data_IF_799456431027
#
_entry.id   IF_799456431027
#
_cell.length_a   1.000
_cell.length_b   1.000
_cell.length_c   1.000
_cell.angle_alpha   90.00
_cell.angle_beta   90.00
_cell.angle_gamma   90.00
#
_symmetry.space_group_name_H-M   'P 1'
#
loop_
_entity.id
_entity.type
_entity.pdbx_description
1 polymer ?
#
# COMPACT_ATOMS: atom_id res chain seq x y z
N UNK A 1 0.77 54.13 -50.65
CA UNK A 1 2.32 54.49 -49.75
C UNK A 1 1.88 54.46 -48.92
N UNK A 2 2.56 53.85 -48.12
CA UNK A 2 2.87 53.31 -46.71
C UNK A 2 1.73 52.52 -45.49
N UNK A 3 2.27 51.19 -45.60
CA UNK A 3 2.50 50.56 -44.15
C UNK A 3 1.78 50.90 -43.08
N UNK A 4 1.12 49.19 -42.75
CA UNK A 4 1.03 48.71 -41.59
C UNK A 4 1.92 48.97 -40.22
N UNK A 5 0.87 48.79 -39.18
CA UNK A 5 1.60 48.47 -37.83
C UNK A 5 1.07 47.15 -37.07
N UNK A 6 1.71 45.95 -37.31
CA UNK A 6 1.45 44.92 -36.91
C UNK A 6 1.78 44.83 -35.52
N UNK A 7 1.30 45.03 -34.27
CA UNK A 7 2.40 44.77 -33.54
C UNK A 7 2.12 43.62 -32.75
N UNK A 8 3.04 42.48 -33.26
CA UNK A 8 3.79 41.38 -32.81
C UNK A 8 4.07 41.82 -31.14
N UNK A 9 2.86 40.67 -30.17
CA UNK A 9 2.91 40.48 -28.90
C UNK A 9 3.79 39.44 -28.72
N UNK A 10 4.66 39.40 -28.75
CA UNK A 10 5.81 37.84 -28.58
C UNK A 10 5.85 37.66 -27.02
N UNK A 11 4.67 36.00 -27.30
CA UNK A 11 4.70 35.30 -26.42
C UNK A 11 5.76 34.54 -25.71
N UNK A 12 6.36 34.26 -25.22
CA UNK A 12 7.72 33.74 -24.88
C UNK A 12 7.30 33.01 -24.06
N UNK A 13 6.83 31.79 -24.57
CA UNK A 13 6.89 30.33 -24.11
C UNK A 13 8.01 29.62 -23.64
N UNK A 14 8.17 30.07 -22.15
CA UNK A 14 9.49 29.09 -21.83
C UNK A 14 8.68 27.99 -21.46
N UNK A 15 9.00 26.99 -22.21
CA UNK A 15 9.10 25.72 -22.53
C UNK A 15 9.76 25.02 -21.23
N UNK A 16 9.26 25.14 -19.55
CA UNK A 16 10.14 24.17 -18.66
C UNK A 16 9.92 22.64 -19.01
N UNK A 17 10.67 22.26 -19.45
CA UNK A 17 11.21 21.02 -19.61
C UNK A 17 11.23 20.37 -18.26
N UNK A 18 10.25 19.81 -17.66
CA UNK A 18 10.57 18.94 -16.37
C UNK A 18 11.03 17.61 -16.46
N UNK A 19 11.98 17.64 -16.53
CA UNK A 19 13.21 16.39 -16.25
C UNK A 19 12.65 15.79 -15.16
N UNK A 20 11.84 14.89 -15.71
CA UNK A 20 10.79 13.63 -14.57
C UNK A 20 12.59 12.86 -14.76
N UNK A 21 13.46 12.87 -13.29
CA UNK A 21 14.44 12.05 -13.04
C UNK A 21 13.08 10.82 -12.68
N UNK A 22 13.22 9.97 -13.64
CA UNK A 22 12.94 8.44 -13.42
C UNK A 22 13.93 7.97 -12.65
N UNK A 23 13.84 8.22 -11.38
CA UNK A 23 14.48 7.18 -10.33
C UNK A 23 14.41 6.06 -11.03
N UNK A 24 15.53 5.09 -11.83
CA UNK A 24 16.04 3.88 -12.14
C UNK A 24 15.29 2.85 -10.68
N UNK A 25 13.93 2.54 -10.37
CA UNK A 25 13.41 1.21 -9.81
C UNK A 25 14.63 0.32 -9.83
N UNK A 26 15.59 0.09 -8.81
CA UNK A 26 16.51 -1.06 -9.05
C UNK A 26 16.07 -2.31 -8.72
N UNK A 27 16.39 -3.47 -9.87
CA UNK A 27 15.69 -4.63 -8.97
C UNK A 27 14.22 -4.76 -8.73
N UNK A 28 13.48 -5.49 -9.51
CA UNK A 28 12.36 -5.76 -9.62
C UNK A 28 12.62 -7.27 -9.00
N UNK A 29 11.65 -7.98 -7.90
CA UNK A 29 11.48 -9.56 -7.20
C UNK A 29 10.08 -9.77 -7.25
N UNK A 30 9.78 -10.40 -7.94
CA UNK A 30 7.90 -10.89 -7.46
C UNK A 30 8.34 -12.63 -7.25
N UNK A 31 7.78 -12.20 -5.63
CA UNK A 31 7.25 -13.44 -4.56
C UNK A 31 5.62 -13.44 -4.43
N UNK A 32 5.02 -14.58 -5.06
CA UNK A 32 3.20 -14.66 -4.11
C UNK A 32 2.62 -13.54 -4.34
N UNK A 33 2.74 -12.95 -5.74
CA UNK A 33 2.03 -11.67 -6.24
C UNK A 33 2.55 -10.06 -5.87
N UNK A 34 3.51 -10.39 -4.74
CA UNK A 34 4.36 -9.29 -4.42
C UNK A 34 5.29 -8.92 -4.61
N UNK A 35 5.37 -7.44 -5.47
CA UNK A 35 6.70 -6.94 -6.35
C UNK A 35 7.21 -6.26 -5.29
N UNK A 36 8.79 -6.20 -4.66
CA UNK A 36 9.68 -6.08 -4.14
C UNK A 36 10.43 -5.08 -5.26
N UNK A 37 10.36 -3.64 -4.73
CA UNK A 37 11.23 -2.72 -5.23
C UNK A 37 11.84 -1.96 -4.41
N UNK A 38 13.31 -1.74 -4.68
CA UNK A 38 14.42 -0.96 -3.98
C UNK A 38 14.01 0.28 -3.97
N UNK A 39 13.87 1.11 -2.64
CA UNK A 39 13.21 2.91 -2.33
C UNK A 39 12.41 3.22 -3.00
N UNK A 40 11.35 2.20 -2.89
CA UNK A 40 9.75 2.19 -3.34
C UNK A 40 8.94 2.86 -2.25
N UNK A 41 8.44 4.43 -2.48
CA UNK A 41 7.53 4.76 -1.67
C UNK A 41 5.97 4.88 -1.94
N UNK A 42 5.18 4.59 -1.26
CA UNK A 42 3.96 4.86 -1.51
C UNK A 42 3.81 5.97 -2.39
N UNK A 43 2.63 6.18 -3.26
CA UNK A 43 2.45 8.23 -3.73
C UNK A 43 1.84 8.52 -2.45
N UNK A 44 2.72 9.63 -2.54
CA UNK A 44 2.07 10.76 -1.73
C UNK A 44 0.81 11.01 -2.21
N UNK A 45 -0.43 11.60 -1.91
CA UNK A 45 -1.70 11.83 -1.89
C UNK A 45 -1.59 13.41 -1.93
N UNK A 46 -1.98 13.49 -2.57
CA UNK A 46 -2.39 15.34 -2.61
C UNK A 46 -3.32 15.86 -1.76
N UNK A 47 -4.20 14.99 -1.15
CA UNK A 47 -5.26 15.18 -0.16
C UNK A 47 -6.92 14.53 -1.18
N UNK A 48 -6.41 14.30 -2.56
CA UNK A 48 -7.69 14.41 -3.26
C UNK A 48 -8.22 12.94 -2.96
N UNK A 49 -6.75 12.00 -3.10
CA UNK A 49 -6.97 10.35 -3.15
C UNK A 49 -6.99 10.32 -1.51
N UNK A 50 -8.15 9.13 -1.03
CA UNK A 50 -8.10 8.88 -0.07
C UNK A 50 -7.22 7.21 0.17
N UNK A 51 -5.97 7.59 0.89
CA UNK A 51 -5.43 6.40 1.09
C UNK A 51 -6.00 5.84 2.85
N UNK A 52 -5.91 4.56 2.56
CA UNK A 52 -6.12 4.32 3.66
C UNK A 52 -4.67 3.22 4.03
N UNK A 53 -4.50 3.36 5.26
CA UNK A 53 -3.42 2.99 6.36
C UNK A 53 -4.02 2.15 6.83
N UNK A 54 -4.18 0.57 6.76
CA UNK A 54 -3.92 -0.21 7.73
C UNK A 54 -2.67 -0.60 8.80
N UNK A 55 -2.48 -0.61 9.89
CA UNK A 55 -1.87 -0.71 11.06
C UNK A 55 -1.75 -2.21 11.83
N UNK A 56 -0.69 -3.47 11.41
CA UNK A 56 -1.18 -4.50 11.39
C UNK A 56 -0.18 -4.25 13.37
N UNK A 57 -0.70 -4.98 14.77
CA UNK A 57 0.33 -4.90 15.69
C UNK A 57 1.08 -6.36 16.12
N UNK A 58 2.29 -6.07 15.83
CA UNK A 58 3.11 -7.65 16.08
C UNK A 58 4.65 -7.56 16.33
N UNK A 59 5.64 -8.26 15.40
CA UNK A 59 7.49 -8.06 15.47
C UNK A 59 6.95 -7.93 14.16
N UNK A 60 7.45 -6.41 13.72
CA UNK A 60 7.71 -5.46 12.20
C UNK A 60 9.08 -6.41 11.57
N UNK A 61 9.96 -6.83 12.64
CA UNK A 61 11.08 -7.75 11.75
C UNK A 61 10.33 -9.17 11.24
N UNK A 62 9.33 -9.26 11.07
CA UNK A 62 9.02 -10.68 11.01
C UNK A 62 7.69 -10.32 9.60
N UNK A 63 7.23 -9.07 9.55
CA UNK A 63 6.56 -8.73 8.19
C UNK A 63 6.81 -9.34 7.21
N UNK A 64 5.59 -10.35 7.13
CA UNK A 64 4.68 -11.23 5.49
C UNK A 64 3.60 -10.70 4.99
N UNK A 65 3.62 -10.25 3.62
CA UNK A 65 2.52 -10.68 2.76
C UNK A 65 2.46 -11.41 1.76
N UNK A 66 1.52 -11.61 1.03
CA UNK A 66 1.18 -13.00 0.17
C UNK A 66 0.17 -12.18 -0.30
N UNK A 67 0.18 -12.41 -1.75
CA UNK A 67 -1.54 -12.26 -2.52
C UNK A 67 -2.17 -13.53 -2.50
N UNK A 68 -3.05 -14.16 -2.34
CA UNK A 68 -3.89 -15.07 -2.88
C UNK A 68 -4.06 -15.01 -4.00
N UNK A 69 -4.57 -16.48 -5.01
CA UNK A 69 -5.30 -16.38 -6.22
C UNK A 69 -7.14 -16.01 -5.60
N UNK A 70 -7.53 -15.09 -6.27
CA UNK A 70 -8.98 -15.11 -6.91
C UNK A 70 -10.10 -16.11 -7.65
N UNK A 71 -11.15 -16.14 -7.36
CA UNK A 71 -11.85 -17.23 -8.31
C UNK A 71 -11.29 -17.06 -9.70
N UNK A 72 -11.33 -16.35 -10.38
CA UNK A 72 -10.96 -15.91 -12.00
C UNK A 72 -9.57 -16.33 -12.24
N UNK A 73 -8.67 -16.70 -11.36
CA UNK A 73 -7.52 -17.14 -11.45
C UNK A 73 -6.21 -15.61 -11.70
N UNK A 74 -6.72 -14.55 -11.14
CA UNK A 74 -6.02 -13.57 -10.89
C UNK A 74 -5.82 -13.81 -9.82
N UNK A 75 -4.18 -13.67 -9.54
CA UNK A 75 -3.92 -13.33 -8.53
C UNK A 75 -3.87 -11.37 -7.95
N UNK A 76 -3.61 -11.40 -6.65
CA UNK A 76 -3.33 -10.06 -6.05
C UNK A 76 -2.20 -9.96 -6.12
N UNK A 77 -2.01 -8.14 -6.41
CA UNK A 77 -0.69 -7.88 -6.42
C UNK A 77 -0.42 -6.49 -5.87
N UNK A 78 0.29 -6.54 -4.87
CA UNK A 78 1.47 -5.45 -4.29
C UNK A 78 2.58 -5.13 -4.36
N UNK A 79 2.89 -3.28 -4.73
CA UNK A 79 4.32 -3.50 -4.88
C UNK A 79 4.89 -2.78 -3.21
N UNK A 80 5.91 -3.61 -2.64
CA UNK A 80 6.81 -3.20 -1.49
C UNK A 80 7.96 -3.10 -1.58
N UNK A 81 8.12 -1.97 -0.74
CA UNK A 81 9.67 -1.47 -0.22
C UNK A 81 10.34 -3.04 -0.29
N UNK A 82 11.65 -2.66 -0.45
CA UNK A 82 12.58 -3.95 0.00
C UNK A 82 14.30 -3.12 0.08
N UNK A 83 15.22 -4.02 0.76
CA UNK A 83 16.33 -3.57 1.14
C UNK A 83 17.20 -4.81 0.69
N UNK A 84 17.97 -4.80 0.40
CA UNK A 84 18.74 -5.74 -0.22
C UNK A 84 19.69 -6.29 0.87
N UNK A 85 19.76 -7.61 1.47
CA UNK A 85 20.95 -8.30 1.81
C UNK A 85 21.12 -9.36 1.45
N UNK A 86 22.87 -9.48 1.65
CA UNK A 86 23.26 -10.63 1.06
C UNK A 86 23.16 -10.77 -0.42
N UNK A 87 22.81 -9.79 -1.14
CA UNK A 87 22.45 -9.70 -2.87
C UNK A 87 21.06 -10.58 -3.29
N UNK A 88 19.96 -10.45 -2.20
CA UNK A 88 18.72 -10.53 -2.61
C UNK A 88 17.88 -9.77 -1.38
N UNK A 89 16.79 -9.19 -2.71
CA UNK A 89 15.69 -8.56 -1.64
C UNK A 89 14.99 -9.07 -0.86
N UNK A 90 14.78 -8.33 0.52
CA UNK A 90 13.92 -8.16 1.74
C UNK A 90 13.28 -7.57 1.64
N UNK A 91 12.09 -8.16 1.95
CA UNK A 91 10.55 -6.85 2.24
C UNK A 91 10.80 -6.62 2.95
N UNK A 92 10.57 -4.90 3.24
CA UNK A 92 10.69 -4.05 4.07
C UNK A 92 9.15 -3.43 4.23
N UNK A 93 9.15 -3.22 5.90
CA UNK A 93 8.08 -2.45 6.20
C UNK A 93 6.88 -1.11 5.33
N UNK A 94 6.37 -1.44 4.57
CA UNK A 94 5.21 -1.04 4.05
C UNK A 94 4.81 -1.34 2.56
N UNK A 95 3.92 -2.09 2.48
CA UNK A 95 3.28 -2.32 1.02
C UNK A 95 2.12 -1.36 0.21
N UNK A 96 2.31 -0.87 -0.88
CA UNK A 96 0.87 -0.33 -1.17
C UNK A 96 0.06 -1.91 -2.14
N UNK A 97 -1.18 -1.24 -2.49
CA UNK A 97 -2.28 -2.00 -3.07
C UNK A 97 -2.61 -1.19 -3.59
N UNK A 98 -3.13 -1.27 -5.15
CA UNK A 98 -4.37 -0.79 -6.15
C UNK A 98 -5.57 -1.40 -6.04
N UNK A 99 -6.86 -0.56 -5.47
CA UNK A 99 -8.10 -1.87 -4.99
C UNK A 99 -8.91 -1.77 -6.66
N UNK A 100 -8.53 -0.96 -7.57
CA UNK A 100 -9.38 -0.97 -8.99
C UNK A 100 -9.10 -2.26 -9.69
N UNK A 101 -8.24 -3.13 -9.98
CA UNK A 101 -7.75 -3.77 -10.72
C UNK A 101 -8.53 -5.12 -11.02
N UNK A 102 -9.23 -5.85 -10.18
CA UNK A 102 -10.43 -6.40 -9.52
C UNK A 102 -10.25 -6.81 -8.10
N UNK A 103 -10.90 -7.61 -7.26
CA UNK A 103 -11.11 -8.33 -6.04
C UNK A 103 -9.83 -9.01 -5.87
N UNK A 104 -8.98 -8.47 -4.44
CA UNK A 104 -7.63 -8.77 -4.22
C UNK A 104 -7.84 -9.34 -2.91
N UNK A 105 -6.99 -10.82 -2.21
CA UNK A 105 -7.07 -11.18 -1.23
C UNK A 105 -5.56 -10.91 -0.86
N UNK A 106 -5.30 -10.63 0.03
CA UNK A 106 -3.63 -10.67 1.15
C UNK A 106 -3.84 -11.33 2.44
N UNK A 107 -3.08 -12.16 2.44
CA UNK A 107 -2.87 -12.58 3.93
C UNK A 107 -1.65 -12.45 4.36
N UNK A 108 -1.84 -11.30 5.66
CA UNK A 108 -0.29 -10.18 6.04
C UNK A 108 -0.09 -10.95 7.42
N UNK A 109 0.89 -11.30 7.57
CA UNK A 109 1.60 -11.59 9.00
C UNK A 109 2.87 -11.12 9.33
N UNK A 110 2.34 -10.96 10.67
CA UNK A 110 3.30 -9.98 11.67
C UNK A 110 4.03 -10.80 12.93
N UNK A 111 4.36 -12.22 12.70
CA UNK A 111 5.19 -13.08 13.75
C UNK A 111 5.20 -13.83 13.11
N UNK A 112 6.11 -14.69 14.04
CA UNK A 112 6.45 -15.84 13.94
C UNK A 112 5.94 -17.09 13.50
N UNK A 113 5.26 -16.78 13.92
CA UNK A 113 3.87 -17.97 13.85
C UNK A 113 2.66 -17.87 13.41
N UNK A 114 3.55 -17.38 11.80
CA UNK A 114 2.46 -17.75 10.56
C UNK A 114 1.09 -17.99 10.07
N UNK A 115 1.64 -19.58 10.84
CA UNK A 115 -0.48 -20.11 10.77
C UNK A 115 -0.73 -20.09 11.63
N UNK A 116 -0.54 -18.98 12.74
CA UNK A 116 -1.49 -19.25 13.68
C UNK A 116 -1.50 -17.68 14.01
N UNK A 117 -1.45 -16.48 13.65
CA UNK A 117 -1.51 -15.03 13.80
C UNK A 117 -1.31 -14.52 12.24
N UNK A 118 -2.32 -14.15 11.92
CA UNK A 118 -2.43 -13.17 10.20
C UNK A 118 -3.53 -12.31 10.44
N UNK A 119 -3.65 -11.45 9.39
CA UNK A 119 -4.44 -11.00 9.24
C UNK A 119 -5.17 -11.14 7.33
N UNK A 120 -6.60 -11.58 7.29
CA UNK A 120 -6.71 -11.60 5.82
C UNK A 120 -7.47 -10.31 5.34
N UNK A 121 -7.03 -9.60 4.37
CA UNK A 121 -7.24 -8.17 3.85
C UNK A 121 -7.87 -8.73 2.68
N UNK A 122 -9.50 -8.40 2.47
CA UNK A 122 -10.09 -8.38 1.32
C UNK A 122 -10.30 -6.97 1.02
N UNK A 123 -10.13 -6.58 -0.59
CA UNK A 123 -10.02 -4.97 -1.47
C UNK A 123 -11.10 -6.36 -2.15
N UNK A 124 -12.59 -5.40 -2.32
CA UNK A 124 -13.64 -5.34 -3.57
C UNK A 124 -13.56 -4.54 -4.43
N UNK A 125 -13.70 -4.66 -5.76
CA UNK A 125 -13.37 -3.66 -6.76
C UNK A 125 -14.17 -2.70 -6.70
N UNK A 126 -15.25 -2.91 -6.17
CA UNK A 126 -16.47 -1.79 -5.20
C UNK A 126 -15.86 -0.71 -4.38
N UNK A 127 -14.40 -0.96 -4.27
CA UNK A 127 -13.85 0.48 -2.97
C UNK A 127 -14.06 0.09 -1.54
N UNK A 128 -14.94 -1.76 -0.96
CA UNK A 128 -15.11 -2.02 -0.10
C UNK A 128 -13.68 -2.67 0.31
N UNK A 129 -12.99 -2.16 1.50
CA UNK A 129 -12.19 -3.26 2.43
C UNK A 129 -12.56 -3.62 3.98
N UNK A 130 -12.36 -5.23 3.42
CA UNK A 130 -12.50 -5.99 4.89
C UNK A 130 -11.13 -6.58 5.11
N UNK A 131 -11.04 -6.43 6.65
CA UNK A 131 -9.56 -6.56 7.59
C UNK A 131 -10.44 -8.29 8.69
N UNK A 132 -9.75 -9.17 8.51
CA UNK A 132 -10.37 -10.51 9.38
C UNK A 132 -8.81 -10.93 9.69
N UNK A 133 -9.12 -10.55 11.11
CA UNK A 133 -7.78 -11.05 12.14
C UNK A 133 -7.80 -12.98 12.30
N UNK A 134 -7.06 -13.67 12.62
CA UNK A 134 -7.16 -14.49 13.24
C UNK A 134 -6.10 -14.72 14.00
N UNK A 135 -5.97 -15.25 15.19
CA UNK A 135 -5.06 -15.08 16.31
C UNK A 135 -5.38 -13.43 17.10
N UNK A 136 -4.02 -13.74 17.72
CA UNK A 136 -3.88 -12.54 18.72
C UNK A 136 -2.73 -11.12 17.91
N UNK A 137 -3.89 -10.80 16.44
CA UNK A 137 -3.45 -9.59 15.73
C UNK A 137 -4.27 -8.86 16.04
N UNK A 138 -3.59 -7.75 16.41
CA UNK A 138 -4.84 -6.35 15.98
C UNK A 138 -4.52 -5.64 14.95
N UNK A 139 -5.18 -5.02 14.36
CA UNK A 139 -5.55 -4.40 12.92
C UNK A 139 -6.23 -2.89 12.96
N UNK A 140 -6.53 -2.16 12.66
CA UNK A 140 -6.78 -1.01 12.33
C UNK A 140 -6.68 0.02 11.08
N UNK A 141 -7.89 0.31 10.52
CA UNK A 141 -7.87 1.60 9.72
C UNK A 141 -7.06 2.98 10.37
N UNK A 142 -6.18 3.26 10.65
CA UNK A 142 -5.06 4.36 11.15
C UNK A 142 -4.67 5.83 10.62
N UNK A 143 -5.58 5.79 9.31
CA UNK A 143 -5.66 6.97 8.32
C UNK A 143 -7.88 7.65 8.54
N UNK A 144 -8.37 6.90 9.15
CA UNK A 144 -9.68 7.23 8.84
C UNK A 144 -9.98 8.20 10.03
N UNK A 145 -9.51 7.86 11.13
CA UNK A 145 -9.91 8.73 12.14
C UNK A 145 -8.79 8.66 13.53
N UNK A 146 -8.59 10.25 13.62
CA UNK A 146 -7.13 10.41 15.09
C UNK A 146 -7.80 9.67 16.04
N UNK A 147 -6.68 8.76 16.86
CA UNK A 147 -6.96 7.85 17.71
C UNK A 147 -7.62 6.49 17.46
N UNK A 148 -8.03 6.31 16.20
CA UNK A 148 -9.00 4.78 15.90
C UNK A 148 -8.38 3.53 16.80
N UNK A 149 -9.10 3.32 17.39
CA UNK A 149 -9.01 1.66 17.93
C UNK A 149 -8.31 1.12 17.15
N UNK A 150 -7.07 0.23 17.48
CA UNK A 150 -6.99 -1.16 16.82
C UNK A 150 -7.62 -2.14 17.42
N UNK A 151 -8.52 -2.92 16.91
CA UNK A 151 -8.95 -4.26 17.33
C UNK A 151 -8.84 -5.70 16.44
N UNK A 152 -9.11 -6.66 17.14
CA UNK A 152 -9.07 -8.27 16.62
C UNK A 152 -10.27 -8.40 16.69
N UNK A 153 -10.74 -8.90 15.49
CA UNK A 153 -11.98 -9.74 15.34
C UNK A 153 -11.57 -10.97 15.30
N UNK A 154 -10.69 -11.65 15.80
CA UNK A 154 -10.87 -12.76 16.53
C UNK A 154 -11.83 -12.55 18.48
N UNK A 155 -11.16 -11.29 18.90
CA UNK A 155 -12.48 -11.25 20.39
C UNK A 155 -13.85 -10.28 19.80
N UNK A 156 -13.85 -9.96 18.35
CA UNK A 156 -15.19 -9.23 18.36
C UNK A 156 -15.88 -9.76 17.03
N UNK A 157 -15.36 -11.08 17.12
CA UNK A 157 -16.52 -12.15 15.72
C UNK A 157 -16.90 -10.46 14.44
N UNK A 158 -16.46 -9.48 14.10
CA UNK A 158 -16.61 -8.46 13.05
C UNK A 158 -15.71 -8.06 12.46
N UNK A 159 -15.71 -8.54 11.31
CA UNK A 159 -14.41 -7.50 10.64
C UNK A 159 -14.31 -6.10 10.55
N UNK A 160 -13.44 -5.91 10.08
CA UNK A 160 -13.04 -4.60 9.95
C UNK A 160 -13.61 -3.58 8.72
N UNK A 161 -14.48 -3.24 8.55
CA UNK A 161 -14.70 -2.69 7.15
C UNK A 161 -14.71 -1.00 6.93
N UNK A 162 -13.81 -0.57 5.71
CA UNK A 162 -13.97 0.38 5.47
C UNK A 162 -14.38 0.70 3.99
N UNK A 163 -14.62 2.15 3.91
CA UNK A 163 -15.17 2.61 1.81
C UNK A 163 -14.74 3.75 1.79
N UNK A 164 -13.63 3.26 0.58
CA UNK A 164 -13.14 4.75 -0.77
C UNK A 164 -12.88 4.23 -1.54
N UNK A 165 -13.25 5.67 -2.45
CA UNK A 165 -13.28 5.50 -3.64
C UNK A 165 -12.52 5.26 -4.85
N UNK A 166 -11.41 5.46 -4.19
CA UNK A 166 -10.06 6.06 -4.60
C UNK A 166 -8.83 5.48 -3.47
N UNK A 167 -8.63 3.86 -3.27
CA UNK A 167 -7.80 3.29 -2.27
C UNK A 167 -6.90 2.84 -2.93
N UNK A 168 -5.63 3.48 -2.35
CA UNK A 168 -4.33 2.78 -2.11
C UNK A 168 -4.20 2.43 -0.39
N UNK A 169 -4.21 1.39 -0.48
CA UNK A 169 -4.09 0.25 1.07
C UNK A 169 -2.53 0.57 1.31
N UNK A 170 -2.09 1.47 2.37
CA UNK A 170 -0.61 0.73 3.53
C UNK A 170 -0.55 -0.14 3.90
N UNK A 171 -0.32 -0.83 4.12
CA UNK A 171 0.27 -1.96 4.69
C UNK A 171 1.16 -1.80 6.21
N UNK A 172 1.26 -1.67 7.39
CA UNK A 172 2.04 -1.49 7.84
C UNK A 172 2.35 -2.56 9.12
N UNK A 173 3.36 -2.78 9.68
CA UNK A 173 3.58 -3.43 10.90
C UNK A 173 4.62 -2.92 11.66
N UNK A 174 3.78 -2.36 13.32
CA UNK A 174 4.38 -1.95 14.78
C UNK A 174 4.58 -3.03 15.03
N UNK A 175 5.82 -2.97 16.14
CA UNK A 175 6.27 -3.59 17.00
C UNK A 175 4.79 -3.65 18.11
N UNK A 176 4.65 -4.60 19.00
CA UNK A 176 4.09 -4.55 20.73
C UNK A 176 5.11 -4.46 21.34
N UNK A 177 6.22 -3.86 21.02
CA UNK A 177 6.92 -3.53 22.55
C UNK A 177 6.66 -1.54 22.69
N UNK A 178 5.03 -2.11 23.51
CA UNK A 178 5.13 -1.00 24.53
C UNK A 178 6.03 -1.53 25.30
N UNK A 179 7.00 0.02 25.56
CA UNK A 179 8.50 0.12 25.94
C UNK A 179 8.60 -1.13 26.97
N UNK A 180 9.34 -1.85 27.50
CA UNK A 180 9.56 -2.09 28.42
C UNK A 180 10.83 -0.89 29.52
#
# INVERSE_FOLDING_TARGET
MLFSNFRFVGFAIVAVALAFAATDAKSTSMKDGIELVQNWKPAQTDGSEKVHMITFVGDGKKYQIKGEKYANGKTSNAHCDATSVKRRLVLKNSCSVSSKEHDQIFTVSCTSNKKKNFARVLFKSTGEIEVNTHGKIWAGFTSDEEGQKLRSTELSMQALIAKGDDVGVIFSCISNKRGK
#
